data_IF_965722951403
#
_entry.id   IF_965722951403
#
_cell.length_a   1.000
_cell.length_b   1.000
_cell.length_c   1.000
_cell.angle_alpha   90.00
_cell.angle_beta   90.00
_cell.angle_gamma   90.00
#
_symmetry.space_group_name_H-M   'P 1'
#
loop_
_entity.id
_entity.type
_entity.pdbx_description
1 polymer ?
#
# COMPACT_ATOMS: atom_id res chain seq x y z
N UNK A 1 21.44 -11.22 -12.99
CA UNK A 1 20.51 -10.53 -11.84
C UNK A 1 18.80 -10.19 -12.82
N UNK A 2 17.90 -10.78 -11.85
CA UNK A 2 16.68 -10.61 -12.23
C UNK A 2 15.98 -9.33 -12.58
N UNK A 3 15.43 -8.48 -13.43
CA UNK A 3 15.01 -7.07 -13.03
C UNK A 3 13.57 -7.20 -12.17
N UNK A 4 14.03 -6.02 -11.27
CA UNK A 4 12.78 -6.04 -10.66
C UNK A 4 12.09 -5.08 -11.07
N UNK A 5 10.75 -4.99 -10.55
CA UNK A 5 9.39 -4.06 -10.66
C UNK A 5 10.35 -2.28 -10.82
N UNK A 6 10.66 -2.12 -9.78
CA UNK A 6 11.54 -0.93 -9.78
C UNK A 6 12.51 -0.76 -10.92
N UNK A 7 13.02 -2.01 -11.20
CA UNK A 7 14.32 -1.18 -12.82
C UNK A 7 13.17 -1.03 -13.92
N UNK A 8 12.08 -1.25 -14.10
CA UNK A 8 10.91 -1.31 -15.19
C UNK A 8 10.54 0.19 -14.87
N UNK A 9 10.23 0.95 -13.75
CA UNK A 9 9.83 2.20 -13.29
C UNK A 9 10.64 3.73 -14.14
N UNK A 10 11.40 3.01 -15.14
CA UNK A 10 12.37 4.09 -15.58
C UNK A 10 12.95 5.10 -14.66
N UNK A 11 12.96 5.20 -13.68
CA UNK A 11 13.47 6.25 -12.65
C UNK A 11 14.85 6.95 -12.92
N UNK A 12 15.24 7.71 -13.29
CA UNK A 12 16.47 8.56 -13.72
C UNK A 12 17.77 7.56 -12.55
N UNK A 13 19.11 7.64 -13.48
CA UNK A 13 19.94 6.94 -12.86
C UNK A 13 20.01 7.97 -11.52
N UNK A 14 20.25 9.47 -11.75
CA UNK A 14 20.23 10.84 -10.73
C UNK A 14 19.53 10.41 -9.46
N UNK A 15 18.46 9.58 -9.30
CA UNK A 15 17.64 9.64 -7.93
C UNK A 15 17.95 7.78 -7.28
N UNK A 16 18.57 7.09 -8.32
CA UNK A 16 19.24 6.02 -7.92
C UNK A 16 20.09 5.86 -6.73
N UNK A 17 20.12 5.49 -5.87
CA UNK A 17 20.50 5.16 -4.42
C UNK A 17 20.94 3.74 -3.90
N UNK A 18 20.34 2.69 -4.30
CA UNK A 18 20.74 1.24 -4.27
C UNK A 18 21.21 0.99 -3.03
N UNK A 19 20.76 1.27 -1.44
CA UNK A 19 21.69 1.54 -0.48
C UNK A 19 20.71 0.07 0.33
N UNK A 20 21.45 -0.71 1.22
CA UNK A 20 20.75 -1.16 2.07
C UNK A 20 20.71 -0.91 3.44
N UNK A 21 19.82 -0.80 4.12
CA UNK A 21 18.66 -0.55 5.28
C UNK A 21 18.87 -1.89 5.84
N UNK A 22 19.95 -1.28 7.09
CA UNK A 22 19.98 -2.33 8.10
C UNK A 22 18.92 -2.53 8.96
N UNK A 23 18.46 -3.68 9.34
CA UNK A 23 17.59 -3.97 10.45
C UNK A 23 17.34 -3.35 11.25
N UNK A 24 19.02 -3.55 11.97
CA UNK A 24 19.48 -3.07 13.61
C UNK A 24 19.19 -1.30 13.46
N UNK A 25 19.11 -0.74 12.37
CA UNK A 25 18.99 0.48 12.34
C UNK A 25 17.69 1.35 13.01
N UNK A 26 16.62 0.32 11.85
CA UNK A 26 14.79 0.51 12.44
C UNK A 26 14.89 -0.09 14.24
N UNK A 27 15.28 -1.11 14.68
CA UNK A 27 15.48 -0.94 16.27
C UNK A 27 16.31 -0.03 16.63
N UNK A 28 16.89 0.27 16.92
CA UNK A 28 18.01 1.68 17.34
C UNK A 28 16.99 3.13 17.42
N UNK A 29 16.58 3.48 16.06
CA UNK A 29 16.27 4.31 15.85
C UNK A 29 14.71 4.59 16.23
N UNK A 30 13.97 3.68 16.14
CA UNK A 30 12.58 4.00 16.02
C UNK A 30 12.25 3.00 18.07
N UNK A 31 11.41 3.50 18.25
CA UNK A 31 10.78 3.07 19.87
C UNK A 31 10.06 1.68 19.35
N UNK A 32 10.25 0.87 18.74
CA UNK A 32 9.47 -0.40 18.62
C UNK A 32 9.74 -1.57 19.97
N UNK A 33 8.29 -1.75 20.05
CA UNK A 33 8.33 -2.96 20.99
C UNK A 33 8.53 -4.28 20.77
N UNK A 34 8.64 -5.36 21.43
CA UNK A 34 8.99 -6.88 21.13
C UNK A 34 8.45 -7.45 20.31
N UNK A 35 7.04 -7.23 20.46
CA UNK A 35 6.61 -7.51 18.56
C UNK A 35 6.58 -7.23 17.43
N UNK A 36 7.45 -5.94 17.05
CA UNK A 36 7.58 -5.25 16.29
C UNK A 36 8.94 -5.50 15.71
N UNK A 37 10.11 -5.60 16.85
CA UNK A 37 11.66 -6.13 16.54
C UNK A 37 11.18 -7.49 16.40
N UNK A 38 10.60 -8.43 16.36
CA UNK A 38 10.29 -10.15 16.20
C UNK A 38 9.98 -9.67 14.59
N UNK A 39 9.04 -9.20 14.39
CA UNK A 39 8.12 -9.02 12.87
C UNK A 39 9.86 -8.63 11.97
N UNK A 40 10.72 -7.29 12.67
CA UNK A 40 12.23 -6.86 11.77
C UNK A 40 12.88 -7.71 11.34
N UNK A 41 12.95 -8.94 12.48
CA UNK A 41 13.85 -9.64 12.46
C UNK A 41 13.65 -10.95 11.51
N UNK A 42 12.44 -11.61 11.90
CA UNK A 42 11.75 -12.96 11.40
C UNK A 42 11.25 -12.90 9.84
N UNK A 43 10.81 -11.77 9.72
CA UNK A 43 9.64 -10.99 8.25
C UNK A 43 10.63 -11.06 7.18
N UNK A 44 11.59 -10.39 7.66
CA UNK A 44 12.17 -9.92 6.17
C UNK A 44 13.70 -10.39 5.76
N UNK A 45 14.08 -10.96 4.19
CA UNK A 45 15.25 -10.93 4.16
C UNK A 45 16.32 -9.49 4.07
N UNK A 46 16.16 -9.05 3.07
CA UNK A 46 16.35 -7.74 2.75
C UNK A 46 15.39 -6.43 2.66
N UNK A 47 16.43 -5.07 3.10
CA UNK A 47 15.41 -4.10 2.63
C UNK A 47 16.24 -3.03 2.20
N UNK A 48 15.89 -2.03 1.30
CA UNK A 48 16.93 -1.74 -0.25
C UNK A 48 15.99 -0.26 -0.13
N UNK A 49 16.40 0.73 0.08
CA UNK A 49 16.44 2.47 -0.51
C UNK A 49 16.86 2.39 -2.08
N UNK A 50 16.02 1.92 -3.05
CA UNK A 50 16.87 1.64 -4.38
C UNK A 50 16.22 3.07 -5.11
N UNK A 51 15.42 4.28 -4.36
CA UNK A 51 15.38 5.56 -5.50
C UNK A 51 15.11 6.25 -3.97
N UNK A 52 15.59 7.63 -4.05
CA UNK A 52 14.99 8.90 -3.59
C UNK A 52 15.15 10.13 -4.33
N UNK A 53 13.59 10.33 -4.28
CA UNK A 53 13.88 11.52 -5.45
C UNK A 53 13.49 12.96 -4.49
N UNK A 54 14.28 13.81 -5.26
CA UNK A 54 13.94 15.23 -4.38
C UNK A 54 14.82 16.05 -5.72
N UNK A 55 14.32 17.51 -5.38
CA UNK A 55 14.52 18.55 -5.99
C UNK A 55 15.86 18.19 -6.87
N UNK A 56 16.93 18.23 -6.19
CA UNK A 56 18.40 18.35 -6.88
C UNK A 56 18.81 17.14 -7.71
N UNK A 57 17.73 15.91 -7.80
CA UNK A 57 18.03 14.91 -8.44
C UNK A 57 16.69 14.90 -9.47
N UNK A 58 15.67 14.93 -9.53
CA UNK A 58 14.34 15.22 -10.46
C UNK A 58 13.82 16.35 -10.67
N UNK A 59 13.38 17.18 -11.91
CA UNK A 59 12.65 18.27 -11.77
C UNK A 59 11.30 17.80 -11.72
N UNK A 60 11.02 18.22 -10.56
CA UNK A 60 9.81 18.16 -9.61
C UNK A 60 9.56 19.04 -8.47
N UNK A 61 8.67 19.79 -7.90
CA UNK A 61 8.64 20.80 -7.49
C UNK A 61 8.36 20.02 -6.13
N UNK A 62 9.61 20.59 -4.81
CA UNK A 62 9.04 20.20 -3.76
C UNK A 62 7.67 20.54 -3.35
N UNK A 63 6.40 20.20 -2.76
CA UNK A 63 5.21 20.79 -1.89
C UNK A 63 5.80 20.54 -0.50
N UNK A 64 4.59 21.40 -0.14
CA UNK A 64 4.77 21.90 2.02
C UNK A 64 3.72 22.73 1.76
N UNK A 65 2.46 21.99 2.33
CA UNK A 65 1.34 23.52 2.87
C UNK A 65 0.70 23.24 4.62
N UNK A 66 -0.22 23.29 5.43
CA UNK A 66 -0.33 23.17 6.39
C UNK A 66 -0.08 21.71 7.18
N UNK A 67 -0.90 20.71 5.64
CA UNK A 67 -1.10 19.48 6.13
C UNK A 67 -0.19 18.48 5.93
N UNK A 68 0.71 19.10 4.72
CA UNK A 68 1.18 17.88 3.56
C UNK A 68 2.73 18.44 3.47
N UNK A 69 3.91 17.16 3.82
CA UNK A 69 5.03 17.75 3.42
C UNK A 69 5.84 16.43 2.55
N UNK A 70 6.05 16.72 0.88
CA UNK A 70 6.10 16.26 0.38
C UNK A 70 7.19 16.82 -0.62
N UNK A 71 8.56 17.08 0.30
CA UNK A 71 9.81 17.50 -0.42
C UNK A 71 10.74 16.54 -1.23
N UNK A 72 10.68 14.99 -0.59
CA UNK A 72 11.07 14.00 -0.87
C UNK A 72 10.34 12.52 -1.19
N UNK A 73 10.54 11.84 -2.42
CA UNK A 73 9.59 10.62 -2.14
C UNK A 73 11.11 9.24 -1.97
N UNK A 74 10.54 8.08 -1.04
CA UNK A 74 11.79 7.34 -1.37
C UNK A 74 10.64 6.09 -1.63
N UNK A 75 11.35 5.29 -2.55
CA UNK A 75 10.93 3.53 -3.49
C UNK A 75 12.06 2.91 -2.11
N UNK A 76 11.34 2.11 -1.84
CA UNK A 76 11.97 1.07 -0.52
C UNK A 76 11.28 -0.46 -1.22
N UNK A 77 12.60 -1.60 -1.53
CA UNK A 77 12.23 -2.60 -1.95
C UNK A 77 12.42 -3.37 -0.86
N UNK A 78 11.52 -4.39 0.05
CA UNK A 78 11.85 -5.41 0.75
C UNK A 78 11.19 -6.85 0.42
N UNK A 79 12.37 -7.39 1.07
CA UNK A 79 12.79 -9.15 0.50
C UNK A 79 12.23 -9.81 1.51
N UNK A 80 11.28 -10.88 1.72
CA UNK A 80 10.69 -11.15 3.07
C UNK A 80 11.12 -12.41 2.92
N UNK A 81 10.49 -12.87 4.11
CA UNK A 81 10.76 -14.18 4.74
C UNK A 81 9.66 -14.73 5.11
N UNK A 82 8.84 -14.32 5.44
CA UNK A 82 6.97 -14.46 5.35
C UNK A 82 6.09 -13.21 4.95
N UNK A 83 5.36 -13.39 4.40
CA UNK A 83 4.42 -12.63 4.14
C UNK A 83 2.93 -12.88 5.52
N UNK A 84 3.55 -13.45 6.55
CA UNK A 84 2.25 -13.33 7.65
C UNK A 84 1.58 -11.93 8.11
N UNK A 85 2.74 -11.30 8.40
CA UNK A 85 2.73 -9.93 9.04
C UNK A 85 2.89 -8.79 8.33
N UNK A 86 2.55 -8.82 6.43
CA UNK A 86 2.88 -7.42 6.12
C UNK A 86 2.24 -6.13 6.51
N UNK A 87 0.95 -6.02 6.57
CA UNK A 87 0.48 -4.92 7.46
C UNK A 87 1.16 -4.38 8.47
N UNK A 88 1.48 -5.32 9.02
CA UNK A 88 2.54 -5.26 10.59
C UNK A 88 3.71 -4.72 10.16
N UNK A 89 4.37 -4.95 9.36
CA UNK A 89 5.92 -4.55 8.94
C UNK A 89 5.75 -3.28 7.78
N UNK A 90 4.67 -3.50 7.17
CA UNK A 90 4.87 -1.64 7.12
C UNK A 90 4.28 -0.87 7.71
N UNK A 91 3.73 -1.03 8.76
CA UNK A 91 3.61 0.23 9.42
C UNK A 91 4.85 0.37 10.13
N UNK A 92 5.21 -0.68 10.14
CA UNK A 92 7.08 -0.46 11.07
C UNK A 92 7.69 0.33 10.14
N UNK A 93 7.74 -0.18 8.74
CA UNK A 93 9.11 0.73 7.26
C UNK A 93 8.22 2.36 7.28
N UNK A 94 6.86 2.38 7.76
CA UNK A 94 6.38 4.04 7.56
C UNK A 94 6.57 4.97 8.84
N UNK A 95 7.26 4.33 9.87
CA UNK A 95 8.35 5.32 10.94
C UNK A 95 9.33 6.48 9.84
N UNK A 96 9.86 6.06 8.77
CA UNK A 96 10.60 6.67 8.24
C UNK A 96 9.76 7.77 7.54
N UNK A 97 10.72 8.69 7.97
CA UNK A 97 9.61 10.26 7.72
C UNK A 97 9.63 10.49 6.68
N UNK A 98 9.63 10.15 5.94
CA UNK A 98 9.41 10.13 3.77
C UNK A 98 8.19 9.86 3.58
N UNK A 99 7.30 10.45 2.27
CA UNK A 99 6.15 9.98 1.44
C UNK A 99 7.29 8.51 0.76
N UNK A 100 6.67 7.04 1.32
CA UNK A 100 7.26 5.61 0.82
C UNK A 100 6.69 5.18 -0.20
N UNK A 101 7.08 4.56 -1.06
CA UNK A 101 6.49 3.61 -2.31
C UNK A 101 7.53 2.25 -1.84
N UNK A 102 6.70 1.37 -0.98
CA UNK A 102 7.07 0.26 -0.90
C UNK A 102 6.67 -1.10 -1.82
N UNK A 103 7.63 -1.67 -2.16
CA UNK A 103 7.36 -2.73 -2.85
C UNK A 103 7.99 -3.93 -2.66
N UNK A 104 7.02 -5.15 -1.57
CA UNK A 104 7.42 -6.07 -1.21
C UNK A 104 7.69 -6.93 -1.90
N UNK A 105 8.78 -8.05 -1.86
CA UNK A 105 9.14 -8.99 -2.98
C UNK A 105 9.15 -10.48 -2.40
N UNK A 106 8.31 -11.53 -2.60
CA UNK A 106 8.41 -12.63 -2.34
C UNK A 106 8.58 -14.07 -3.50
N UNK A 107 9.86 -14.10 -3.47
CA UNK A 107 10.26 -14.66 -4.69
C UNK A 107 10.38 -14.32 -6.16
N UNK A 108 9.07 -14.65 -6.74
CA UNK A 108 8.29 -13.70 -8.07
C UNK A 108 7.29 -13.20 -8.09
N UNK A 109 6.63 -12.86 -6.89
CA UNK A 109 5.14 -12.15 -6.44
C UNK A 109 5.78 -10.91 -5.99
N UNK A 110 5.25 -9.72 -5.93
CA UNK A 110 5.56 -8.18 -5.12
C UNK A 110 3.91 -7.78 -4.75
N UNK A 111 4.03 -6.94 -3.83
CA UNK A 111 2.85 -6.62 -3.55
C UNK A 111 3.08 -5.06 -2.91
N UNK A 112 2.14 -4.16 -3.45
CA UNK A 112 2.98 -2.47 -3.64
C UNK A 112 2.37 -2.25 -2.76
N UNK A 113 2.76 -1.34 -1.75
CA UNK A 113 1.98 -0.30 -0.76
C UNK A 113 2.40 0.81 -0.69
N UNK A 114 1.22 1.84 -0.98
CA UNK A 114 1.64 3.12 -0.56
C UNK A 114 0.58 3.94 0.06
N UNK A 115 1.13 4.63 1.09
CA UNK A 115 0.21 5.52 2.51
C UNK A 115 0.29 6.65 2.78
N UNK A 116 -0.38 7.14 2.12
CA UNK A 116 0.13 8.83 2.62
C UNK A 116 -0.23 9.24 3.76
N UNK A 117 1.26 10.05 3.93
CA UNK A 117 1.04 11.03 5.06
C UNK A 117 0.85 12.30 5.35
N UNK A 118 0.29 13.30 6.24
CA UNK A 118 0.07 14.41 6.53
C UNK A 118 1.06 14.90 7.95
N UNK A 119 1.48 16.09 8.19
CA UNK A 119 1.60 16.21 9.37
C UNK A 119 1.08 16.23 10.77
N UNK A 120 1.63 15.56 11.87
CA UNK A 120 0.99 15.55 12.84
C UNK A 120 0.53 16.98 13.69
N UNK A 121 -0.62 16.93 13.53
CA UNK A 121 -1.37 17.81 14.36
C UNK A 121 -0.59 18.31 16.14
N UNK A 122 -0.23 17.69 16.92
CA UNK A 122 0.57 17.98 17.79
C UNK A 122 1.76 18.01 18.02
N UNK A 123 2.73 17.19 16.88
CA UNK A 123 3.78 17.62 16.52
C UNK A 123 4.34 17.48 15.10
N UNK A 124 4.81 18.53 14.75
CA UNK A 124 4.87 19.53 13.35
C UNK A 124 6.25 18.91 12.62
N UNK A 125 7.12 18.63 13.91
CA UNK A 125 8.18 18.04 13.07
C UNK A 125 7.97 16.14 12.39
N UNK A 126 6.94 15.71 12.76
CA UNK A 126 6.73 14.22 12.58
C UNK A 126 5.47 13.99 11.18
N UNK A 127 5.76 13.47 10.51
CA UNK A 127 4.67 12.60 9.90
C UNK A 127 3.78 11.47 10.06
N UNK A 128 2.62 11.35 10.23
CA UNK A 128 1.91 9.99 9.88
C UNK A 128 0.80 9.69 9.13
N UNK A 129 0.35 8.52 9.07
CA UNK A 129 0.10 8.12 8.42
C UNK A 129 -1.29 8.14 8.58
N UNK A 130 -1.94 8.29 7.22
CA UNK A 130 -3.55 8.69 7.18
C UNK A 130 -4.46 7.23 6.52
N UNK A 131 -4.14 6.78 5.65
CA UNK A 131 -4.55 5.33 5.30
C UNK A 131 -3.36 4.27 4.54
N UNK A 132 -3.60 3.03 4.73
CA UNK A 132 -2.59 2.18 4.08
C UNK A 132 -3.11 1.65 2.70
N UNK A 133 -2.80 1.57 1.74
CA UNK A 133 -3.37 1.27 0.02
C UNK A 133 -2.20 -0.24 -0.06
N UNK A 134 -2.72 -1.36 0.00
CA UNK A 134 -1.96 -2.49 -0.66
C UNK A 134 -2.60 -2.67 -1.99
N UNK A 135 -1.67 -3.25 -2.72
CA UNK A 135 -2.23 -4.55 -3.86
C UNK A 135 -2.38 -5.72 -3.02
N UNK A 136 -3.20 -6.22 -4.14
CA UNK A 136 -3.28 -8.32 -4.05
C UNK A 136 -1.46 -8.88 -4.80
N UNK A 137 -1.20 -9.53 -4.30
CA UNK A 137 0.25 -10.27 -4.66
C UNK A 137 -0.12 -10.77 -6.13
N UNK A 138 0.59 -9.65 -7.09
CA UNK A 138 1.18 -9.96 -8.68
C UNK A 138 2.25 -10.93 -8.72
N UNK A 139 2.09 -11.84 -9.56
CA UNK A 139 3.30 -12.81 -10.06
C UNK A 139 3.62 -12.31 -11.22
N UNK A 140 5.23 -11.71 -11.49
CA UNK A 140 5.74 -10.77 -12.16
C UNK A 140 6.46 -12.07 -13.72
N UNK A 141 6.14 -13.44 -13.54
CA UNK A 141 6.26 -14.15 -14.63
C UNK A 141 4.98 -14.70 -15.19
N UNK A 142 4.09 -14.41 -14.53
CA UNK A 142 2.15 -14.83 -14.82
C UNK A 142 1.24 -13.80 -14.81
N UNK A 143 1.26 -12.41 -14.80
CA UNK A 143 1.06 -11.46 -15.00
C UNK A 143 -0.54 -11.44 -15.75
N UNK A 144 -1.45 -10.94 -15.60
CA UNK A 144 -2.36 -11.04 -16.38
C UNK A 144 -2.56 -10.14 -17.21
N UNK A 145 -3.33 -9.70 -18.13
CA UNK A 145 -3.34 -7.98 -18.88
C UNK A 145 -3.86 -7.09 -17.91
N UNK A 146 -4.47 -6.72 -16.95
CA UNK A 146 -4.65 -5.64 -15.94
C UNK A 146 -3.96 -5.72 -15.31
N UNK A 147 -2.85 -6.91 -14.66
CA UNK A 147 -1.72 -6.45 -13.68
C UNK A 147 -0.59 -5.75 -14.98
N UNK A 148 -0.75 -6.68 -16.26
CA UNK A 148 0.41 -6.04 -16.89
C UNK A 148 0.26 -4.33 -17.28
N UNK A 149 -0.18 -3.97 -17.70
CA UNK A 149 -1.07 -2.61 -18.06
C UNK A 149 -1.28 -1.88 -16.41
N UNK A 150 -1.42 -2.53 -15.70
CA UNK A 150 -1.26 -1.10 -14.16
C UNK A 150 0.30 -1.39 -14.16
N UNK A 151 0.83 -2.36 -13.97
CA UNK A 151 2.18 -2.11 -13.79
C UNK A 151 3.64 -1.30 -14.80
N UNK A 152 2.54 -1.00 -16.13
CA UNK A 152 3.09 -0.41 -17.33
C UNK A 152 2.86 1.21 -16.58
N UNK A 153 1.40 1.23 -16.01
CA UNK A 153 0.93 2.41 -15.71
C UNK A 153 1.98 3.58 -14.70
N UNK A 154 2.67 2.41 -13.59
CA UNK A 154 3.61 3.02 -13.07
C UNK A 154 4.83 3.19 -13.66
N UNK A 155 5.26 3.51 -14.60
CA UNK A 155 6.13 4.08 -15.68
C UNK A 155 6.47 5.69 -15.29
N UNK A 156 7.46 6.39 -14.76
CA UNK A 156 7.80 7.14 -14.54
C UNK A 156 7.11 8.45 -15.08
N UNK A 157 7.15 8.40 -16.33
CA UNK A 157 6.90 9.37 -17.62
C UNK A 157 5.15 9.12 -17.34
N UNK A 158 4.32 8.26 -16.37
CA UNK A 158 3.30 8.22 -17.19
C UNK A 158 2.78 9.30 -15.63
N UNK A 159 3.17 9.81 -14.54
CA UNK A 159 2.64 10.95 -13.88
C UNK A 159 2.93 12.29 -14.27
N UNK A 160 2.36 12.86 -13.53
CA UNK A 160 2.49 14.56 -13.63
C UNK A 160 3.89 14.86 -12.37
N UNK A 161 4.62 15.80 -13.41
CA UNK A 161 5.98 16.27 -12.57
C UNK A 161 5.87 17.77 -11.93
N UNK A 162 4.32 18.12 -11.68
CA UNK A 162 3.96 19.77 -11.26
C UNK A 162 4.74 19.67 -9.85
N UNK A 163 4.45 18.52 -9.17
CA UNK A 163 5.00 18.82 -7.49
C UNK A 163 5.10 17.53 -7.01
N UNK A 164 5.87 17.14 -6.30
CA UNK A 164 5.82 16.01 -5.71
C UNK A 164 4.26 15.18 -4.92
N UNK A 165 3.59 16.01 -4.12
CA UNK A 165 2.23 15.33 -3.74
C UNK A 165 1.53 15.09 -5.19
N UNK A 166 1.24 15.87 -5.87
CA UNK A 166 0.64 15.42 -6.81
C UNK A 166 1.46 13.76 -7.91
N UNK A 167 2.61 14.17 -7.92
CA UNK A 167 3.37 12.61 -8.68
C UNK A 167 2.85 11.63 -7.46
N UNK A 168 3.18 11.57 -6.11
CA UNK A 168 2.73 10.84 -5.04
C UNK A 168 0.97 10.27 -4.91
N UNK A 169 0.19 11.23 -5.07
CA UNK A 169 -0.86 11.05 -5.26
C UNK A 169 -1.63 10.43 -6.75
N UNK A 170 -1.04 10.33 -7.91
CA UNK A 170 -0.91 9.45 -9.23
C UNK A 170 -0.79 8.22 -8.62
N UNK A 171 0.71 8.01 -8.29
CA UNK A 171 1.06 6.67 -8.16
C UNK A 171 -0.15 5.59 -7.18
N UNK A 172 -0.93 6.40 -6.09
CA UNK A 172 -1.34 6.16 -5.12
C UNK A 172 -3.15 5.78 -6.12
N UNK A 173 -3.45 6.98 -6.93
CA UNK A 173 -4.75 7.09 -7.60
C UNK A 173 -4.43 5.19 -8.62
N UNK A 174 -3.37 5.43 -8.71
CA UNK A 174 -3.45 4.09 -10.27
C UNK A 174 -3.53 2.61 -9.05
N UNK A 175 -2.95 2.78 -8.27
CA UNK A 175 -2.97 1.67 -6.90
C UNK A 175 -4.72 1.27 -7.15
N UNK A 176 -5.02 2.30 -6.25
CA UNK A 176 -6.74 2.50 -6.37
C UNK A 176 -7.56 2.15 -6.86
N UNK A 177 -6.93 2.51 -8.73
CA UNK A 177 -7.61 1.99 -9.34
C UNK A 177 -7.51 0.43 -9.93
N UNK A 178 -6.13 -0.27 -9.68
CA UNK A 178 -5.92 -1.48 -9.98
C UNK A 178 -6.83 -2.48 -8.84
N UNK A 179 -6.82 -1.92 -7.40
CA UNK A 179 -7.75 -2.61 -6.23
C UNK A 179 -9.03 -2.40 -6.57
N UNK A 180 -9.62 -1.51 -7.59
CA UNK A 180 -11.07 -2.01 -7.93
C UNK A 180 -11.16 -2.41 -9.27
N UNK A 181 -10.43 -2.70 -10.35
CA UNK A 181 -10.41 -3.34 -11.45
C UNK A 181 -10.68 -4.60 -10.99
N UNK A 182 -10.31 -5.24 -9.79
CA UNK A 182 -10.61 -6.32 -9.66
C UNK A 182 -12.07 -6.70 -9.35
N UNK A 183 -13.08 -5.46 -9.34
CA UNK A 183 -14.26 -6.12 -9.24
C UNK A 183 -14.74 -5.17 -10.38
N UNK A 184 -14.80 -4.02 -11.06
CA UNK A 184 -14.97 -3.74 -12.32
C UNK A 184 -14.57 -4.31 -13.23
N UNK A 185 -13.27 -5.10 -13.31
CA UNK A 185 -12.94 -5.44 -14.59
C UNK A 185 -11.81 -4.96 -15.14
N UNK A 186 -11.84 -3.49 -15.35
CA UNK A 186 -11.29 -1.93 -15.76
C UNK A 186 -10.36 -1.21 -15.14
N UNK A 187 -9.07 -0.64 -15.43
CA UNK A 187 -8.64 0.56 -14.25
C UNK A 187 -9.04 1.93 -14.27
N UNK A 188 -10.02 1.76 -15.54
CA UNK A 188 -11.04 3.44 -15.11
C UNK A 188 -11.41 3.75 -13.74
N UNK A 189 -11.65 4.41 -13.61
CA UNK A 189 -12.02 5.67 -12.38
C UNK A 189 -13.35 6.52 -12.57
N UNK A 190 -14.01 6.22 -11.46
CA UNK A 190 -14.90 7.34 -11.58
C UNK A 190 -14.68 8.17 -10.06
N UNK A 191 -15.25 9.49 -9.90
CA UNK A 191 -15.07 10.45 -8.38
C UNK A 191 -15.38 9.37 -7.30
N UNK A 192 -16.04 8.29 -7.26
CA UNK A 192 -16.46 7.34 -6.09
C UNK A 192 -15.69 6.16 -5.82
N UNK A 193 -15.11 6.05 -6.56
CA UNK A 193 -14.15 4.76 -6.93
C UNK A 193 -13.45 4.62 -5.47
N UNK A 194 -13.17 5.54 -4.96
CA UNK A 194 -11.84 5.56 -3.98
C UNK A 194 -12.71 5.29 -2.39
N UNK A 195 -13.75 6.39 -2.63
CA UNK A 195 -14.78 6.10 -0.94
C UNK A 195 -15.65 4.55 -1.18
N UNK A 196 -16.27 4.22 -2.76
CA UNK A 196 -16.70 2.91 -2.83
C UNK A 196 -15.66 2.00 -2.78
N UNK A 197 -14.08 1.71 -2.42
CA UNK A 197 -13.32 1.03 -2.29
C UNK A 197 -12.84 1.16 -0.93
N UNK A 198 -13.17 1.69 -0.04
CA UNK A 198 -13.04 1.85 0.84
C UNK A 198 -14.13 1.13 1.99
N UNK A 199 -15.19 1.54 1.54
CA UNK A 199 -16.84 1.13 2.07
C UNK A 199 -16.97 -0.15 1.52
N UNK A 200 -16.17 -0.88 0.59
CA UNK A 200 -16.43 -2.63 0.32
C UNK A 200 -15.28 -3.39 1.20
N UNK A 201 -14.17 -2.44 1.21
CA UNK A 201 -13.03 -3.11 2.58
C UNK A 201 -13.47 -3.49 4.10
N UNK A 202 -14.89 -2.44 4.19
CA UNK A 202 -14.98 -2.12 5.84
C UNK A 202 -16.14 -3.28 6.08
N UNK A 203 -16.73 -3.67 4.99
CA UNK A 203 -17.76 -4.61 4.92
C UNK A 203 -17.38 -5.54 5.02
N UNK A 204 -16.14 -6.05 3.99
CA UNK A 204 -15.39 -7.41 3.95
C UNK A 204 -14.51 -7.79 5.16
N UNK A 205 -14.30 -7.02 5.90
CA UNK A 205 -13.78 -7.00 7.27
C UNK A 205 -14.79 -7.23 8.29
N UNK A 206 -16.16 -6.86 8.39
CA UNK A 206 -17.02 -6.82 9.04
C UNK A 206 -17.46 -8.14 9.13
N UNK A 207 -17.55 -8.77 7.77
CA UNK A 207 -18.10 -10.06 7.68
C UNK A 207 -17.04 -11.20 8.27
N UNK A 208 -15.71 -10.91 7.83
CA UNK A 208 -14.49 -11.58 8.12
C UNK A 208 -14.73 -12.02 9.86
N UNK A 209 -15.35 -10.64 10.43
CA UNK A 209 -15.24 -11.01 12.17
C UNK A 209 -16.74 -11.68 12.47
N UNK A 210 -17.74 -11.25 11.66
CA UNK A 210 -19.05 -12.17 11.68
C UNK A 210 -18.75 -13.11 12.01
N UNK A 211 -17.90 -13.90 10.59
CA UNK A 211 -17.63 -15.45 10.37
C UNK A 211 -16.85 -16.02 11.66
N UNK A 212 -16.13 -15.47 11.98
CA UNK A 212 -15.33 -15.41 12.88
C UNK A 212 -15.85 -16.00 14.26
N UNK A 213 -16.88 -14.96 15.04
CA UNK A 213 -18.24 -15.08 15.82
C UNK A 213 -18.76 -16.66 15.33
N UNK A 214 -19.53 -16.62 14.53
CA UNK A 214 -20.10 -17.49 14.25
C UNK A 214 -19.26 -19.16 14.14
N UNK A 215 -18.41 -19.24 14.19
CA UNK A 215 -17.14 -20.50 14.24
C UNK A 215 -16.94 -20.85 15.85
N UNK A 216 -17.28 -19.49 16.53
CA UNK A 216 -16.92 -19.59 18.12
C UNK A 216 -18.24 -19.91 19.09
N UNK A 217 -19.46 -19.64 18.54
CA UNK A 217 -20.42 -19.53 19.30
C UNK A 217 -21.67 -21.04 19.49
N UNK A 218 -22.08 -21.12 20.46
CA UNK A 218 -22.65 -22.18 20.71
C UNK A 218 -24.00 -22.37 20.99
N UNK A 219 -24.74 -21.22 21.33
CA UNK A 219 -25.83 -20.82 21.46
C UNK A 219 -26.77 -20.96 19.41
N UNK A 220 -27.54 -21.38 19.33
CA UNK A 220 -28.17 -21.85 18.43
C UNK A 220 -28.91 -20.35 17.65
N UNK A 221 -29.66 -19.83 18.84
CA UNK A 221 -30.16 -18.91 18.41
C UNK A 221 -29.45 -17.16 18.04
N UNK A 222 -28.05 -17.56 18.83
CA UNK A 222 -27.24 -16.22 18.37
C UNK A 222 -26.49 -16.50 17.08
N UNK A 223 -26.39 -17.91 17.12
CA UNK A 223 -26.05 -18.26 15.33
C UNK A 223 -27.01 -18.21 14.43
N UNK A 224 -28.52 -18.03 14.34
CA UNK A 224 -29.07 -17.47 13.86
C UNK A 224 -29.20 -16.47 13.40
N UNK A 225 -28.91 -14.98 14.80
CA UNK A 225 -28.90 -14.09 14.64
C UNK A 225 -27.92 -13.20 13.78
N UNK A 226 -26.49 -13.78 14.21
CA UNK A 226 -25.07 -13.72 13.27
C UNK A 226 -25.70 -14.00 11.83
N UNK A 227 -25.86 -15.28 11.51
CA UNK A 227 -26.36 -15.34 10.16
C UNK A 227 -27.49 -14.54 9.38
N UNK A 228 -27.79 -14.18 9.97
CA UNK A 228 -28.85 -12.60 9.37
C UNK A 228 -28.24 -11.51 8.78
N UNK A 229 -27.46 -11.41 10.25
CA UNK A 229 -26.41 -9.74 10.15
C UNK A 229 -25.26 -10.33 8.63
N UNK A 230 -24.55 -11.35 9.00
CA UNK A 230 -23.83 -11.84 7.36
C UNK A 230 -24.53 -11.64 6.64
N UNK A 231 -25.94 -12.14 6.36
CA UNK A 231 -26.76 -12.21 5.09
C UNK A 231 -26.68 -10.91 4.50
N UNK A 232 -27.46 -9.79 5.38
CA UNK A 232 -27.47 -8.20 5.26
C UNK A 232 -25.96 -7.50 4.76
N UNK A 233 -25.02 -7.91 5.43
CA UNK A 233 -23.78 -7.22 5.28
C UNK A 233 -22.91 -7.92 3.23
N UNK A 234 -24.22 -9.11 3.10
CA UNK A 234 -23.36 -10.18 1.96
C UNK A 234 -24.12 -8.98 1.19
N UNK A 235 -25.34 -9.02 0.87
CA UNK A 235 -25.97 -7.65 0.56
C UNK A 235 -25.98 -6.81 -0.17
N UNK A 236 -25.29 -6.18 1.29
CA UNK A 236 -24.36 -4.40 1.35
C UNK A 236 -23.21 -4.39 0.00
N UNK A 237 -22.52 -5.42 0.03
CA UNK A 237 -21.28 -5.96 0.02
C UNK A 237 -21.58 -6.01 -2.41
N UNK A 238 -22.56 -6.96 -2.53
CA UNK A 238 -22.83 -6.61 -3.85
C UNK A 238 -23.44 -5.86 -4.01
N UNK A 239 -23.92 -4.96 -3.61
CA UNK A 239 -24.27 -3.51 -4.08
C UNK A 239 -23.72 -2.57 -4.01
N UNK A 240 -22.53 -2.56 -3.25
CA UNK A 240 -21.58 -2.07 -3.48
C UNK A 240 -20.62 -1.83 -4.95
N UNK A 241 -20.25 -3.48 -4.74
CA UNK A 241 -19.68 -4.01 -6.21
C UNK A 241 -20.18 -3.26 -7.76
N UNK A 242 -21.60 -3.88 -7.38
CA UNK A 242 -22.43 -3.38 -8.52
C UNK A 242 -22.04 -1.63 -8.89
N UNK A 243 -21.96 -0.79 -7.94
CA UNK A 243 -21.87 0.37 -8.16
C UNK A 243 -20.43 0.66 -8.13
N UNK A 244 -19.56 -0.11 -8.72
CA UNK A 244 -18.43 -0.01 -8.99
C UNK A 244 -18.35 -0.22 -10.30
N UNK A 245 -19.20 -1.55 -11.00
CA UNK A 245 -19.01 -2.24 -12.44
C UNK A 245 -19.65 -1.12 -13.05
N UNK A 246 -20.48 0.28 -12.50
CA UNK A 246 -20.64 1.39 -13.55
C UNK A 246 -22.37 2.04 -13.73
#
# INVERSE_FOLDING_TARGET
MKKTLLDKLYIPNSCKVSRKLFKKQFIENFSLNTSEKAIISEDIDNITLEYLLNKDKINITPFSDEENDYTEIAFIRVELLSTKRLKKLSNIIQYIPYPLILVFADENKICINISPKRINKNDSSKLVVEDSYFTEWIDLDNSNQIEHEFLESLEIKNHPFTNFFEFYSSYLNKLIAFNASQYSGSLEQNEDTRELLRKIQEVESSINDIISKIKKESDIRDKVNLNIELKKLNDKLENLKTRLQG
#
